data_IF_407775706802
#
_entry.id   IF_407775706802
#
_cell.length_a   1.000
_cell.length_b   1.000
_cell.length_c   1.000
_cell.angle_alpha   90.00
_cell.angle_beta   90.00
_cell.angle_gamma   90.00
#
_symmetry.space_group_name_H-M   'P 1'
#
loop_
_entity.id
_entity.type
_entity.pdbx_description
1 polymer ?
#
# COMPACT_ATOMS: atom_id res chain seq x y z
N UNK A 1 6.90 -10.41 -11.29
CA UNK A 1 5.95 -9.38 -11.84
C UNK A 1 4.40 -10.30 -11.64
N UNK A 2 4.63 -11.75 -11.83
CA UNK A 2 3.03 -12.56 -11.86
C UNK A 2 2.75 -12.61 -10.29
N UNK A 3 4.05 -12.49 -9.37
CA UNK A 3 3.57 -12.56 -7.87
C UNK A 3 3.61 -11.77 -6.98
N UNK A 4 3.84 -10.78 -7.79
CA UNK A 4 3.63 -9.06 -7.85
C UNK A 4 1.69 -8.75 -7.49
N UNK A 5 1.39 -9.06 -8.89
CA UNK A 5 0.11 -8.85 -9.29
C UNK A 5 -1.12 -10.49 -8.37
N UNK A 6 -0.62 -11.41 -8.26
CA UNK A 6 -1.21 -12.30 -7.24
C UNK A 6 -1.30 -11.87 -5.78
N UNK A 7 -0.43 -10.98 -5.27
CA UNK A 7 -0.06 -10.59 -3.90
C UNK A 7 -0.68 -9.25 -3.94
N UNK A 8 -0.85 -9.01 -5.09
CA UNK A 8 -1.77 -7.48 -5.11
C UNK A 8 -3.57 -8.10 -4.54
N UNK A 9 -4.25 -8.82 -5.77
CA UNK A 9 -5.25 -9.61 -5.21
C UNK A 9 -5.34 -10.71 -4.02
N UNK A 10 -4.62 -11.53 -3.51
CA UNK A 10 -4.60 -11.56 -2.43
C UNK A 10 -4.59 -11.42 -0.88
N UNK A 11 -5.05 -9.95 -0.70
CA UNK A 11 -4.72 -9.24 0.61
C UNK A 11 -3.18 -9.58 1.21
N UNK A 12 -2.65 -8.71 0.59
CA UNK A 12 -0.98 -9.03 1.57
C UNK A 12 -0.77 -9.31 2.93
N UNK A 13 -0.09 -9.97 3.62
CA UNK A 13 0.47 -10.26 4.62
C UNK A 13 1.86 -9.68 4.54
N UNK A 14 2.44 -8.87 5.41
CA UNK A 14 3.80 -8.26 5.27
C UNK A 14 4.09 -6.98 5.17
N UNK A 15 5.09 -6.21 5.63
CA UNK A 15 5.09 -5.06 5.79
C UNK A 15 6.67 -4.65 4.79
N UNK A 16 7.55 -5.74 4.58
CA UNK A 16 8.79 -5.38 4.19
C UNK A 16 8.42 -7.20 3.07
N UNK A 17 9.81 -7.14 2.38
CA UNK A 17 10.16 -7.71 1.36
C UNK A 17 10.94 -8.64 1.94
N UNK A 18 11.94 -10.00 1.39
CA UNK A 18 12.60 -10.48 1.91
C UNK A 18 14.33 -9.65 1.50
N UNK A 19 14.05 -9.25 0.61
CA UNK A 19 15.27 -8.11 0.24
C UNK A 19 15.13 -6.54 1.81
N UNK A 20 14.16 -6.78 2.19
CA UNK A 20 13.59 -5.22 3.07
C UNK A 20 13.49 -4.33 2.41
N UNK A 21 13.17 -4.35 1.37
CA UNK A 21 12.29 -3.17 0.65
C UNK A 21 10.74 -2.52 1.52
N UNK A 22 10.11 -1.76 1.77
CA UNK A 22 8.88 -1.56 2.00
C UNK A 22 7.67 -1.95 0.82
N UNK A 23 7.21 -2.66 1.30
CA UNK A 23 6.21 -3.59 0.18
C UNK A 23 4.95 -2.42 0.18
N UNK A 24 4.71 -1.88 1.76
CA UNK A 24 3.51 -0.76 1.27
C UNK A 24 4.05 0.31 1.30
N UNK A 25 3.94 0.79 0.20
CA UNK A 25 4.15 2.01 0.09
C UNK A 25 2.64 2.98 -0.59
N UNK A 26 2.05 4.35 -0.35
CA UNK A 26 1.06 4.65 -0.88
C UNK A 26 1.14 4.41 -2.47
N UNK A 27 1.96 4.49 -3.37
CA UNK A 27 1.58 4.25 -4.60
C UNK A 27 1.11 2.44 -4.71
N UNK A 28 1.91 1.43 -3.87
CA UNK A 28 1.03 0.01 -4.22
C UNK A 28 -0.23 0.14 -3.42
N UNK A 29 -0.98 1.08 -2.41
CA UNK A 29 -2.07 0.66 -2.33
C UNK A 29 -3.00 1.13 -2.86
N UNK A 30 -2.41 2.84 -3.66
CA UNK A 30 -3.79 2.46 -4.49
C UNK A 30 -4.06 1.98 -6.00
N UNK A 31 -2.55 1.56 -6.70
CA UNK A 31 -2.52 0.50 -7.48
C UNK A 31 -3.41 -0.78 -7.36
N UNK A 32 -3.08 -0.98 -6.10
CA UNK A 32 -4.02 -2.52 -5.82
C UNK A 32 -5.40 -2.29 -5.44
N UNK A 33 -6.07 -0.84 -5.10
CA UNK A 33 -7.38 -0.20 -4.54
C UNK A 33 -7.72 -0.69 -6.43
N UNK A 34 -7.53 0.22 -7.66
CA UNK A 34 -7.42 0.10 -8.87
C UNK A 34 -7.55 -0.80 -9.39
N UNK A 35 -6.84 -1.73 -9.38
CA UNK A 35 -6.78 -3.24 -9.81
C UNK A 35 -8.01 -4.01 -9.50
N UNK A 36 -8.39 -4.12 -8.07
CA UNK A 36 -9.40 -4.78 -7.45
C UNK A 36 -10.88 -4.18 -7.87
N UNK A 37 -10.79 -2.78 -8.62
CA UNK A 37 -12.23 -2.12 -8.47
C UNK A 37 -12.10 -2.66 -10.16
N UNK A 38 -11.16 -2.14 -10.77
CA UNK A 38 -11.29 -2.83 -11.85
C UNK A 38 -11.91 -4.73 -12.51
N UNK A 39 -11.46 -5.45 -11.55
CA UNK A 39 -11.85 -7.03 -11.34
C UNK A 39 -13.35 -6.40 -10.91
N UNK A 40 -13.86 -5.88 -10.02
CA UNK A 40 -15.14 -5.84 -9.45
C UNK A 40 -16.37 -5.53 -10.77
N UNK A 41 -15.88 -4.37 -11.35
CA UNK A 41 -16.32 -4.11 -12.84
C UNK A 41 -16.75 -4.91 -13.67
N UNK A 42 -15.44 -5.93 -13.85
CA UNK A 42 -16.13 -6.83 -14.71
C UNK A 42 -16.83 -7.87 -14.51
N UNK A 43 -16.64 -8.29 -13.09
CA UNK A 43 -17.35 -9.20 -12.64
C UNK A 43 -18.80 -8.63 -12.40
N UNK A 44 -18.83 -7.40 -12.28
CA UNK A 44 -20.26 -6.63 -12.24
C UNK A 44 -21.47 -6.71 -13.42
N UNK A 45 -20.65 -7.19 -14.45
CA UNK A 45 -21.12 -7.02 -16.48
C UNK A 45 -21.67 -8.40 -16.72
N UNK A 46 -20.54 -9.42 -15.71
CA UNK A 46 -20.72 -10.50 -16.35
C UNK A 46 -22.29 -11.01 -15.19
N UNK A 47 -22.23 -10.90 -14.04
CA UNK A 47 -23.05 -10.90 -13.04
C UNK A 47 -24.33 -10.11 -13.60
N UNK A 48 -24.49 -9.55 -14.25
CA UNK A 48 -25.28 -8.32 -15.00
C UNK A 48 -26.08 -9.14 -16.27
N UNK A 49 -25.17 -10.16 -16.84
CA UNK A 49 -25.53 -10.64 -18.11
C UNK A 49 -26.07 -11.55 -17.67
N UNK A 50 -25.64 -12.76 -17.05
CA UNK A 50 -26.48 -13.62 -16.26
C UNK A 50 -28.00 -13.81 -15.23
N UNK A 51 -27.47 -12.34 -14.66
CA UNK A 51 -28.28 -12.20 -13.40
C UNK A 51 -29.43 -11.27 -13.34
N UNK A 52 -29.72 -10.43 -14.50
CA UNK A 52 -29.98 -9.65 -14.31
C UNK A 52 -29.75 -7.87 -13.85
N UNK A 53 -29.99 -6.68 -13.81
CA UNK A 53 -29.78 -5.82 -12.80
C UNK A 53 -29.81 -5.97 -11.72
N UNK A 54 -31.30 -6.41 -10.75
CA UNK A 54 -31.42 -6.32 -10.07
C UNK A 54 -30.68 -7.13 -9.08
N UNK A 55 -30.34 -7.52 -9.63
CA UNK A 55 -28.81 -8.49 -8.51
C UNK A 55 -27.46 -7.78 -8.83
N UNK A 56 -27.41 -7.76 -9.95
CA UNK A 56 -26.16 -6.97 -10.28
C UNK A 56 -25.34 -6.05 -9.59
N UNK A 57 -26.31 -4.58 -9.52
CA UNK A 57 -26.10 -3.75 -9.10
C UNK A 57 -25.89 -3.90 -7.31
N UNK A 58 -26.60 -4.76 -6.40
CA UNK A 58 -26.41 -4.46 -4.86
C UNK A 58 -25.39 -5.54 -5.00
N UNK A 59 -24.97 -6.66 -5.60
CA UNK A 59 -23.97 -7.43 -5.77
C UNK A 59 -22.43 -6.76 -5.97
N UNK A 60 -22.45 -6.29 -6.80
CA UNK A 60 -21.42 -5.06 -7.31
C UNK A 60 -20.87 -3.64 -6.25
N UNK A 61 -21.72 -3.70 -5.49
CA UNK A 61 -21.65 -2.35 -4.27
C UNK A 61 -21.07 -3.44 -2.90
N UNK A 62 -21.60 -4.63 -2.91
CA UNK A 62 -21.09 -5.00 -1.87
C UNK A 62 -19.84 -6.03 -2.22
N UNK A 63 -19.39 -6.23 -3.31
CA UNK A 63 -18.05 -6.63 -3.91
C UNK A 63 -16.71 -5.28 -3.76
N UNK A 64 -17.33 -4.05 -4.39
CA UNK A 64 -16.59 -3.32 -4.36
C UNK A 64 -15.88 -2.71 -2.86
N UNK A 65 -17.24 -2.72 -2.27
CA UNK A 65 -17.03 -2.17 -0.59
C UNK A 65 -16.39 -3.70 0.04
N UNK A 66 -16.51 -4.79 -0.08
CA UNK A 66 -15.65 -6.04 0.94
C UNK A 66 -14.15 -6.28 0.36
N UNK A 67 -14.06 -6.21 -1.00
CA UNK A 67 -12.96 -6.78 -1.75
C UNK A 67 -12.19 -5.53 -2.22
N UNK A 68 -12.58 -4.87 -2.53
CA UNK A 68 -11.53 -3.69 -2.85
C UNK A 68 -11.40 -2.47 -1.92
N UNK A 69 -12.61 -2.21 -1.07
CA UNK A 69 -12.48 -0.61 -0.57
C UNK A 69 -11.80 -1.20 0.78
N UNK A 70 -12.69 -1.97 1.60
CA UNK A 70 -12.14 -2.69 2.49
C UNK A 70 -10.56 -2.80 2.68
N UNK A 71 -10.16 -3.69 2.14
CA UNK A 71 -8.74 -3.97 2.52
C UNK A 71 -7.58 -2.72 1.92
N UNK A 72 -8.07 -1.96 0.80
CA UNK A 72 -7.34 -0.87 0.47
C UNK A 72 -7.04 0.06 1.82
N UNK A 73 -8.25 0.24 2.75
CA UNK A 73 -8.38 1.03 3.63
C UNK A 73 -7.84 0.17 5.05
N UNK A 74 -8.03 -1.09 5.10
CA UNK A 74 -6.71 -1.83 6.09
C UNK A 74 -5.36 -1.81 5.79
N UNK A 75 -5.05 -1.65 4.78
CA UNK A 75 -3.36 -1.42 4.03
C UNK A 75 -3.29 0.15 4.27
N UNK A 76 -4.17 0.86 4.43
CA UNK A 76 -4.00 2.30 4.73
C UNK A 76 -3.40 2.28 6.32
N UNK A 77 -4.52 1.88 6.72
CA UNK A 77 -4.06 2.01 7.97
C UNK A 77 -2.79 1.43 8.84
N UNK A 78 -2.45 0.15 8.20
CA UNK A 78 -1.30 -0.03 8.55
C UNK A 78 0.23 0.61 8.17
N UNK A 79 -0.56 1.25 7.11
CA UNK A 79 0.94 2.53 6.56
C UNK A 79 1.12 3.25 7.56
N UNK A 80 0.06 4.07 8.15
CA UNK A 80 -0.04 5.42 9.10
C UNK A 80 0.79 4.98 9.89
N UNK A 81 0.32 3.91 10.66
CA UNK A 81 0.92 3.09 11.73
C UNK A 81 2.44 2.74 11.65
N UNK A 82 2.62 2.53 10.64
CA UNK A 82 4.20 2.18 10.57
C UNK A 82 5.31 3.49 10.21
N UNK A 83 4.33 4.28 9.32
CA UNK A 83 5.50 5.78 9.34
C UNK A 83 5.49 6.40 10.71
N UNK A 84 4.11 6.31 11.64
CA UNK A 84 4.44 6.81 13.01
C UNK A 84 5.10 6.21 13.85
N UNK A 85 5.16 4.91 13.67
CA UNK A 85 6.34 4.27 14.49
C UNK A 85 7.59 4.83 14.01
N UNK A 86 7.85 5.03 12.69
CA UNK A 86 9.86 5.22 12.20
C UNK A 86 9.12 6.98 12.37
N UNK A 87 8.36 7.73 12.89
CA UNK A 87 8.50 9.17 12.81
C UNK A 87 9.18 9.50 14.58
N UNK A 88 8.44 8.49 15.47
CA UNK A 88 8.32 8.59 17.01
C UNK A 88 10.18 7.60 17.15
N UNK A 89 10.44 7.16 16.65
CA UNK A 89 11.52 5.96 16.81
C UNK A 89 13.37 6.53 16.02
N UNK A 90 12.45 7.12 14.84
CA UNK A 90 13.82 7.78 14.46
C UNK A 90 14.78 9.35 13.77
N UNK A 91 15.17 9.30 14.23
CA UNK A 91 15.74 10.68 13.70
C UNK A 91 15.53 11.07 12.23
N UNK A 92 15.91 10.06 11.36
CA UNK A 92 15.98 10.56 9.67
C UNK A 92 14.79 10.80 9.56
N UNK A 93 13.71 10.58 10.26
CA UNK A 93 12.03 10.85 9.63
C UNK A 93 11.91 12.65 9.92
N UNK A 94 12.70 13.39 10.48
CA UNK A 94 13.15 14.93 10.91
C UNK A 94 13.81 15.44 9.62
N UNK A 95 14.05 14.88 8.96
CA UNK A 95 15.55 15.15 7.86
C UNK A 95 14.80 15.63 6.67
N UNK A 96 15.54 16.89 6.35
CA UNK A 96 14.98 17.52 4.93
C UNK A 96 15.13 16.31 3.72
N UNK A 97 15.72 15.83 3.69
CA UNK A 97 15.46 14.42 2.38
C UNK A 97 14.97 13.42 2.81
N UNK A 98 14.24 13.22 3.67
CA UNK A 98 13.24 11.75 3.79
C UNK A 98 11.93 12.53 2.76
N UNK A 99 11.18 10.93 2.75
CA UNK A 99 10.57 11.13 1.51
C UNK A 99 9.26 10.13 2.69
N UNK A 100 7.98 10.56 2.72
CA UNK A 100 7.18 10.40 3.89
C UNK A 100 6.19 8.97 3.36
N UNK A 101 6.20 9.67 1.86
CA UNK A 101 5.19 8.78 1.00
C UNK A 101 6.04 7.41 0.58
N UNK A 102 7.16 7.50 0.67
CA UNK A 102 7.75 6.03 -0.36
C UNK A 102 8.83 6.09 1.11
N UNK A 103 8.93 6.11 2.19
CA UNK A 103 10.13 5.77 3.18
C UNK A 103 11.33 5.57 2.91
N UNK A 104 12.27 6.56 1.76
CA UNK A 104 13.18 6.53 1.73
C UNK A 104 14.06 7.86 1.83
N UNK A 105 15.57 8.27 1.85
CA UNK A 105 16.36 9.40 2.01
C UNK A 105 16.34 9.80 0.76
N UNK A 106 15.65 10.60 -0.29
CA UNK A 106 16.41 10.63 -1.14
C UNK A 106 17.67 11.33 -1.71
N UNK A 107 18.97 11.48 -0.62
CA UNK A 107 20.15 11.73 -1.02
C UNK A 107 20.57 10.42 -1.07
N UNK A 108 20.11 9.03 -0.50
CA UNK A 108 20.91 8.27 -0.71
C UNK A 108 20.30 6.96 -1.65
N UNK A 109 18.76 7.40 -1.98
CA UNK A 109 18.14 6.81 -2.53
C UNK A 109 17.70 5.13 -2.15
N UNK A 110 18.04 5.27 -0.57
CA UNK A 110 17.85 4.09 0.36
C UNK A 110 16.29 4.34 1.42
N UNK A 111 15.96 3.09 1.60
CA UNK A 111 14.88 2.90 2.15
C UNK A 111 15.26 2.79 3.97
N UNK A 112 14.48 3.72 4.28
CA UNK A 112 14.26 3.69 5.93
C UNK A 112 13.70 2.74 6.45
N UNK A 113 14.39 1.64 7.33
CA UNK A 113 13.70 0.76 8.36
C UNK A 113 13.84 0.76 9.69
N UNK A 114 13.18 0.20 10.60
CA UNK A 114 13.43 0.40 12.28
C UNK A 114 15.44 -0.06 12.31
N UNK A 115 15.76 -1.18 11.82
CA UNK A 115 17.13 -2.03 12.20
C UNK A 115 18.06 -1.08 11.23
N UNK A 116 17.59 -0.42 10.26
CA UNK A 116 18.65 0.43 9.33
C UNK A 116 18.45 1.82 9.14
N UNK A 117 19.02 3.15 9.41
CA UNK A 117 19.18 4.24 9.36
C UNK A 117 20.24 4.16 7.67
N UNK A 118 19.69 5.12 6.47
CA UNK A 118 20.57 5.28 5.71
C UNK A 118 22.00 6.45 6.90
N UNK A 119 22.62 6.56 5.58
CA UNK A 119 24.13 7.42 6.33
C UNK A 119 24.12 7.32 7.89
N UNK A 120 23.67 6.48 8.32
CA UNK A 120 23.89 6.14 10.25
C UNK A 120 23.49 7.67 10.99
N UNK A 121 22.71 8.76 10.55
CA UNK A 121 22.57 9.67 10.85
C UNK A 121 23.51 11.03 10.75
N UNK A 122 25.00 10.61 9.60
CA UNK A 122 26.10 11.16 9.67
C UNK A 122 25.66 12.47 8.72
N UNK A 123 24.76 12.63 7.93
CA UNK A 123 24.70 13.48 7.05
C UNK A 123 23.03 13.99 6.81
N UNK A 124 22.21 14.25 8.53
CA UNK A 124 21.08 14.48 9.26
C UNK A 124 20.97 15.93 9.05
N UNK A 125 19.87 16.47 8.19
CA UNK A 125 19.70 17.96 8.26
C UNK A 125 18.12 18.13 8.62
N UNK A 126 18.05 18.96 9.70
CA UNK A 126 16.49 19.13 9.89
C UNK A 126 15.61 20.04 8.98
N UNK A 127 14.40 19.78 9.04
CA UNK A 127 13.70 20.29 8.05
C UNK A 127 13.19 22.05 8.31
#
# INVERSE_FOLDING_TARGET
MLDVLVDQLLVRRGYYDAEGSPRLAMGTIVLGGLIRSFVVILAGFAIWYYGGIELSIPLSLALLWGYAVYPAYRQFVVFINHTQALEEELLCSSCRHYNDSGQFCQLYDEHVRPDYIPCGGDDWEPS
#
